data_IF_613912070333
#
_entry.id   IF_613912070333
#
_cell.length_a   1.000
_cell.length_b   1.000
_cell.length_c   1.000
_cell.angle_alpha   90.00
_cell.angle_beta   90.00
_cell.angle_gamma   90.00
#
_symmetry.space_group_name_H-M   'P 1'
#
loop_
_entity.id
_entity.type
_entity.pdbx_description
1 polymer ?
#
# COMPACT_ATOMS: atom_id res chain seq x y z
N UNK A 1 -12.95 -15.99 17.57
CA UNK A 1 -12.95 -15.87 19.08
C UNK A 1 -13.90 -14.65 18.95
N UNK A 2 -15.06 -14.44 19.96
CA UNK A 2 -15.80 -15.60 20.57
C UNK A 2 -16.95 -15.14 20.61
N UNK A 3 -18.19 -16.22 20.13
CA UNK A 3 -19.53 -15.49 20.73
C UNK A 3 -19.53 -15.99 22.00
N UNK A 4 -20.25 -15.18 23.10
CA UNK A 4 -20.93 -15.10 24.32
C UNK A 4 -22.44 -15.42 24.42
N UNK A 5 -22.32 -16.45 24.75
CA UNK A 5 -23.77 -17.08 24.87
C UNK A 5 -24.59 -16.62 25.58
N UNK A 6 -26.26 -16.16 25.43
CA UNK A 6 -27.19 -16.38 26.05
C UNK A 6 -27.51 -17.29 26.99
N UNK A 7 -27.76 -17.10 28.16
CA UNK A 7 -28.53 -18.11 28.35
C UNK A 7 -29.25 -17.64 30.00
N UNK A 8 -30.16 -17.89 29.29
CA UNK A 8 -31.92 -17.86 30.72
C UNK A 8 -31.52 -17.66 32.21
N UNK A 9 -32.31 -16.37 32.34
CA UNK A 9 -32.97 -16.40 33.89
C UNK A 9 -34.06 -16.76 33.64
N UNK A 10 -34.13 -17.72 34.47
CA UNK A 10 -35.66 -18.56 35.04
C UNK A 10 -36.45 -17.72 35.65
N UNK A 11 -37.81 -17.67 35.68
CA UNK A 11 -38.88 -17.29 36.63
C UNK A 11 -39.35 -18.08 37.38
N UNK A 12 -39.82 -17.71 38.31
CA UNK A 12 -40.82 -18.21 39.65
C UNK A 12 -40.96 -18.59 40.64
N UNK A 13 -40.65 -17.54 41.42
CA UNK A 13 -41.74 -17.98 42.84
C UNK A 13 -42.14 -16.41 43.61
N UNK A 14 -43.43 -15.94 43.68
CA UNK A 14 -44.08 -15.41 43.81
C UNK A 14 -46.01 -15.31 44.61
N UNK A 15 -45.95 -15.99 45.48
CA UNK A 15 -47.26 -15.81 46.34
C UNK A 15 -48.09 -15.21 45.70
N UNK A 16 -49.41 -16.54 46.27
CA UNK A 16 -50.92 -15.70 46.22
C UNK A 16 -51.32 -14.80 47.68
N UNK A 17 -51.81 -13.98 46.95
CA UNK A 17 -52.74 -12.79 48.06
C UNK A 17 -53.69 -11.84 47.62
N UNK A 18 -55.17 -12.28 47.44
CA UNK A 18 -55.85 -10.95 47.75
C UNK A 18 -56.95 -10.36 46.35
N UNK A 19 -57.88 -10.86 46.50
CA UNK A 19 -59.29 -10.98 45.43
C UNK A 19 -60.14 -9.50 46.25
N UNK A 20 -59.24 -8.35 46.38
CA UNK A 20 -60.13 -7.61 46.60
C UNK A 20 -60.13 -6.07 46.19
N UNK A 21 -60.75 -5.65 45.63
CA UNK A 21 -60.77 -4.07 45.00
C UNK A 21 -60.05 -3.85 43.69
N UNK A 22 -59.97 -4.84 42.73
CA UNK A 22 -58.89 -4.56 41.84
C UNK A 22 -58.92 -3.65 40.51
N UNK A 23 -59.86 -2.59 40.09
CA UNK A 23 -59.72 -1.57 39.23
C UNK A 23 -58.74 -0.38 39.34
N UNK A 24 -58.27 -0.13 40.74
CA UNK A 24 -57.35 1.16 41.40
C UNK A 24 -56.27 0.93 40.90
N UNK A 25 -55.96 -0.47 41.19
CA UNK A 25 -54.23 -0.96 40.99
C UNK A 25 -53.90 -0.78 39.31
N UNK A 26 -54.74 -0.58 38.58
CA UNK A 26 -54.31 -1.14 37.18
C UNK A 26 -54.02 0.27 36.77
N UNK A 27 -55.12 1.07 37.12
CA UNK A 27 -54.94 2.63 36.23
C UNK A 27 -53.64 3.29 36.98
N UNK A 28 -53.02 2.89 38.27
CA UNK A 28 -52.18 3.37 39.33
C UNK A 28 -50.86 2.72 37.93
N UNK A 29 -50.89 1.57 37.98
CA UNK A 29 -49.69 1.19 37.29
C UNK A 29 -49.22 1.79 35.65
N UNK A 30 -50.14 1.69 35.20
CA UNK A 30 -50.49 2.64 33.75
C UNK A 30 -49.68 3.83 33.53
N UNK A 31 -50.38 5.04 34.65
CA UNK A 31 -49.95 6.47 34.82
C UNK A 31 -48.40 6.10 35.56
N UNK A 32 -47.88 5.51 36.32
CA UNK A 32 -46.16 5.23 36.72
C UNK A 32 -45.55 4.82 35.60
N UNK A 33 -46.06 4.03 34.33
CA UNK A 33 -44.95 3.00 33.66
C UNK A 33 -45.36 4.52 32.23
N UNK A 34 -46.37 5.66 32.44
CA UNK A 34 -46.95 6.60 31.19
C UNK A 34 -45.66 7.90 31.94
N UNK A 35 -45.55 8.05 33.44
CA UNK A 35 -44.30 8.61 34.13
C UNK A 35 -43.03 8.29 33.89
N UNK A 36 -42.78 7.32 33.86
CA UNK A 36 -41.24 6.49 33.70
C UNK A 36 -41.03 7.05 31.98
N UNK A 37 -41.98 6.91 31.47
CA UNK A 37 -41.91 7.09 29.88
C UNK A 37 -41.46 8.40 30.09
N UNK A 38 -42.24 9.46 30.21
CA UNK A 38 -41.84 11.05 30.25
C UNK A 38 -40.03 10.79 30.45
N UNK A 39 -39.97 10.87 31.74
CA UNK A 39 -38.37 11.01 32.45
C UNK A 39 -37.53 10.14 31.35
N UNK A 40 -38.27 9.18 31.11
CA UNK A 40 -36.85 8.30 30.14
C UNK A 40 -35.60 9.44 29.57
N UNK A 41 -34.89 8.46 29.37
CA UNK A 41 -33.69 9.51 28.39
C UNK A 41 -33.74 9.59 27.02
N UNK A 42 -34.68 8.66 26.71
CA UNK A 42 -35.01 8.60 24.86
C UNK A 42 -35.93 9.19 25.15
N UNK A 43 -36.85 9.72 25.87
CA UNK A 43 -38.24 10.95 25.73
C UNK A 43 -37.63 12.08 25.68
N UNK A 44 -36.60 12.38 26.83
CA UNK A 44 -35.93 13.54 27.05
C UNK A 44 -35.11 13.97 26.42
N UNK A 45 -34.20 13.42 25.47
CA UNK A 45 -33.62 13.41 24.12
C UNK A 45 -34.15 13.94 22.97
N UNK A 46 -35.54 13.15 22.42
CA UNK A 46 -36.93 13.30 21.65
C UNK A 46 -37.40 14.79 21.62
N UNK A 47 -37.68 15.17 23.34
CA UNK A 47 -37.79 16.24 23.33
C UNK A 47 -37.70 17.81 22.14
N UNK A 48 -36.39 17.41 22.28
CA UNK A 48 -35.42 18.50 21.43
C UNK A 48 -36.41 18.65 19.81
N UNK A 49 -35.87 17.58 19.56
CA UNK A 49 -36.39 16.82 17.80
C UNK A 49 -37.32 16.90 17.92
N UNK A 50 -38.71 16.75 18.30
CA UNK A 50 -40.35 16.69 18.26
C UNK A 50 -41.16 17.30 19.55
N UNK A 51 -40.79 18.44 19.60
CA UNK A 51 -41.52 19.17 20.89
C UNK A 51 -42.81 19.30 20.61
N UNK A 52 -43.49 19.60 20.00
CA UNK A 52 -45.33 19.04 19.37
C UNK A 52 -45.77 17.71 19.80
N UNK A 53 -44.94 17.15 19.33
CA UNK A 53 -45.34 15.63 19.39
C UNK A 53 -45.50 15.38 21.50
N UNK A 54 -44.30 15.81 22.09
CA UNK A 54 -44.06 15.44 23.16
C UNK A 54 -44.66 16.60 24.14
N UNK A 55 -45.35 17.92 24.10
CA UNK A 55 -46.68 18.46 24.30
C UNK A 55 -48.01 18.05 24.38
N UNK A 56 -48.28 17.36 23.37
CA UNK A 56 -49.67 16.17 23.32
C UNK A 56 -49.83 14.80 23.97
N UNK A 57 -48.18 14.37 24.12
CA UNK A 57 -47.79 13.43 25.54
C UNK A 57 -47.75 13.79 26.81
N UNK A 58 -47.52 14.99 26.87
CA UNK A 58 -47.76 15.93 28.13
C UNK A 58 -49.03 16.02 28.70
N UNK A 59 -50.10 16.50 27.77
CA UNK A 59 -51.02 16.90 27.96
C UNK A 59 -52.36 15.87 28.26
N UNK A 60 -51.57 14.37 27.62
CA UNK A 60 -52.85 13.24 27.68
C UNK A 60 -52.36 12.91 29.13
N UNK A 61 -51.12 12.82 29.44
CA UNK A 61 -50.74 12.33 30.90
C UNK A 61 -51.09 13.56 31.88
N UNK A 62 -51.50 14.57 31.32
CA UNK A 62 -52.46 15.77 32.49
C UNK A 62 -53.95 15.24 32.87
N UNK A 63 -54.52 15.07 31.63
CA UNK A 63 -55.98 14.05 31.50
C UNK A 63 -55.85 12.58 32.51
N UNK A 64 -55.02 12.09 32.42
CA UNK A 64 -54.66 10.91 33.33
C UNK A 64 -54.45 11.31 34.37
N UNK A 65 -53.59 11.94 35.16
CA UNK A 65 -54.01 12.65 36.82
C UNK A 65 -55.28 13.25 36.75
N UNK A 66 -55.65 14.14 35.87
CA UNK A 66 -56.67 14.93 36.51
C UNK A 66 -57.99 13.72 36.36
N UNK A 67 -58.47 12.55 35.46
CA UNK A 67 -59.12 11.17 35.92
C UNK A 67 -58.80 10.58 37.33
N UNK A 68 -57.62 10.60 37.22
CA UNK A 68 -57.37 9.29 38.60
C UNK A 68 -57.64 10.53 40.22
N UNK A 69 -57.82 11.68 39.87
CA UNK A 69 -57.80 12.17 41.45
C UNK A 69 -59.01 13.06 41.33
N UNK A 70 -60.16 12.85 40.37
CA UNK A 70 -61.74 12.63 40.29
C UNK A 70 -62.12 11.11 40.51
N UNK A 71 -61.22 10.43 40.73
CA UNK A 71 -61.55 8.99 41.11
C UNK A 71 -62.28 7.75 39.64
N UNK A 72 -62.15 8.79 38.46
CA UNK A 72 -62.42 7.48 37.15
C UNK A 72 -61.07 6.86 36.78
N UNK A 73 -61.05 5.82 37.17
CA UNK A 73 -60.12 4.44 36.89
C UNK A 73 -60.57 4.58 35.39
N UNK A 74 -61.28 4.26 34.77
CA UNK A 74 -61.47 3.67 33.43
C UNK A 74 -61.09 4.84 32.76
N UNK A 75 -61.60 6.42 32.87
CA UNK A 75 -61.08 7.53 31.75
C UNK A 75 -59.07 7.74 32.35
N UNK A 76 -59.10 7.62 33.56
CA UNK A 76 -57.38 7.63 34.00
C UNK A 76 -56.51 6.85 33.05
N UNK A 77 -56.92 5.20 33.18
CA UNK A 77 -56.48 4.11 32.26
C UNK A 77 -56.30 4.49 30.99
N UNK A 78 -57.35 5.07 30.02
CA UNK A 78 -57.44 5.00 28.67
C UNK A 78 -56.43 6.25 28.63
N UNK A 79 -56.62 6.99 29.00
CA UNK A 79 -55.66 8.83 29.06
C UNK A 79 -53.68 8.19 29.30
N UNK A 80 -53.68 7.27 30.06
CA UNK A 80 -52.14 7.11 30.46
C UNK A 80 -51.91 6.23 29.27
N UNK A 81 -52.96 4.93 28.58
CA UNK A 81 -52.02 4.54 27.72
C UNK A 81 -52.35 5.35 26.29
N UNK A 82 -52.86 6.23 26.13
CA UNK A 82 -52.81 7.45 24.82
C UNK A 82 -51.46 8.27 25.24
N UNK A 83 -51.10 8.97 26.63
CA UNK A 83 -50.00 9.08 27.14
C UNK A 83 -48.74 8.17 26.50
N UNK A 84 -48.73 7.13 26.61
CA UNK A 84 -47.84 6.01 26.30
C UNK A 84 -47.33 5.71 24.79
N UNK A 85 -48.69 5.88 24.09
CA UNK A 85 -48.51 5.84 22.88
C UNK A 85 -48.12 6.81 22.37
N UNK A 86 -48.19 8.36 22.87
CA UNK A 86 -48.12 9.52 22.13
C UNK A 86 -46.42 9.74 22.37
N UNK A 87 -46.06 9.11 23.82
CA UNK A 87 -44.48 8.97 24.34
C UNK A 87 -43.59 8.34 23.45
N UNK A 88 -44.02 7.21 22.52
CA UNK A 88 -43.48 6.25 21.47
C UNK A 88 -43.27 7.08 20.32
N UNK A 89 -44.65 7.72 19.82
CA UNK A 89 -44.24 8.35 18.80
C UNK A 89 -43.46 9.44 18.78
N UNK A 90 -43.48 10.14 20.03
CA UNK A 90 -41.82 11.56 20.28
C UNK A 90 -40.96 10.36 20.03
N UNK A 91 -40.71 9.30 20.20
CA UNK A 91 -39.21 8.74 20.33
C UNK A 91 -38.94 8.30 18.49
N UNK A 92 -40.13 7.76 18.18
CA UNK A 92 -40.08 7.48 16.42
C UNK A 92 -39.84 9.06 15.79
N UNK A 93 -40.50 9.96 15.74
CA UNK A 93 -40.19 11.32 15.26
C UNK A 93 -38.96 11.81 15.13
N UNK A 94 -38.87 11.72 16.91
CA UNK A 94 -37.19 12.01 17.12
C UNK A 94 -35.74 11.68 16.12
N UNK A 95 -36.27 9.96 16.05
CA UNK A 95 -35.34 9.20 15.05
C UNK A 95 -35.80 9.64 13.70
N UNK A 96 -36.51 9.85 13.49
CA UNK A 96 -37.02 9.93 11.69
C UNK A 96 -36.33 11.66 11.84
N UNK A 97 -36.37 12.50 12.55
CA UNK A 97 -35.52 13.99 12.22
C UNK A 97 -34.04 13.52 12.39
N UNK A 98 -33.32 12.78 13.28
CA UNK A 98 -31.92 12.32 13.00
C UNK A 98 -31.59 11.60 11.29
N UNK A 99 -32.22 10.71 11.21
CA UNK A 99 -32.16 10.29 10.27
C UNK A 99 -31.89 10.50 9.04
N UNK A 100 -33.15 11.95 9.01
CA UNK A 100 -33.18 13.36 7.95
C UNK A 100 -31.66 14.60 7.65
N UNK A 101 -31.61 14.83 9.39
CA UNK A 101 -30.64 15.38 9.38
C UNK A 101 -28.84 14.82 9.19
N UNK A 102 -29.37 13.49 8.98
CA UNK A 102 -28.12 12.53 8.65
C UNK A 102 -27.72 12.52 7.05
N UNK A 103 -29.02 12.08 6.07
CA UNK A 103 -29.55 12.27 4.77
C UNK A 103 -28.82 13.44 4.35
N UNK A 104 -29.27 14.26 5.41
CA UNK A 104 -28.96 15.82 4.89
C UNK A 104 -27.30 16.38 4.82
N UNK A 105 -26.51 16.06 5.88
CA UNK A 105 -24.98 15.52 5.92
C UNK A 105 -24.35 14.64 4.88
N UNK A 106 -24.91 13.74 4.59
CA UNK A 106 -24.32 12.67 3.75
C UNK A 106 -24.76 13.18 1.76
N UNK A 107 -25.60 13.97 1.52
CA UNK A 107 -26.05 14.39 0.59
C UNK A 107 -24.96 15.41 0.65
N UNK A 108 -24.57 16.71 1.43
CA UNK A 108 -23.96 17.78 1.14
C UNK A 108 -22.19 16.95 1.46
N UNK A 109 -22.15 15.90 2.19
CA UNK A 109 -20.44 15.25 1.98
C UNK A 109 -19.97 14.17 0.22
N UNK A 110 -21.58 14.15 -0.07
CA UNK A 110 -21.34 13.61 -1.94
C UNK A 110 -21.10 14.81 -2.80
N UNK A 111 -21.90 15.75 -2.67
CA UNK A 111 -21.49 16.67 -3.17
C UNK A 111 -19.76 17.12 -3.19
N UNK A 112 -19.67 17.71 -2.12
CA UNK A 112 -18.24 17.74 -1.66
C UNK A 112 -17.18 17.05 -2.36
N UNK A 113 -17.45 15.47 -1.94
CA UNK A 113 -16.57 14.54 -2.69
C UNK A 113 -16.52 14.46 -4.31
N UNK A 114 -17.88 14.91 -4.47
CA UNK A 114 -17.71 14.64 -6.54
C UNK A 114 -17.05 16.11 -6.72
N UNK A 115 -16.71 17.34 -6.00
CA UNK A 115 -16.62 17.99 -6.63
C UNK A 115 -14.70 18.24 -6.28
N UNK A 116 -14.21 17.52 -5.66
CA UNK A 116 -13.28 17.68 -5.41
C UNK A 116 -12.34 16.26 -6.39
N UNK A 117 -13.64 15.48 -6.90
CA UNK A 117 -13.33 14.34 -8.31
C UNK A 117 -13.19 14.98 -9.01
N UNK A 118 -13.85 15.83 -9.65
CA UNK A 118 -13.76 16.85 -10.34
C UNK A 118 -12.75 17.60 -10.74
N UNK A 119 -12.42 18.49 -9.79
CA UNK A 119 -10.94 19.23 -9.58
C UNK A 119 -9.67 18.23 -9.54
N UNK A 120 -9.50 17.19 -8.87
CA UNK A 120 -8.87 16.03 -9.47
C UNK A 120 -8.43 15.35 -11.14
N UNK A 121 -9.97 15.49 -11.65
CA UNK A 121 -9.87 15.03 -12.96
C UNK A 121 -9.28 15.89 -14.13
N UNK A 122 -9.35 17.58 -13.86
CA UNK A 122 -9.23 18.50 -14.34
C UNK A 122 -7.79 18.77 -14.32
N UNK A 123 -6.96 18.77 -13.17
CA UNK A 123 -5.72 18.63 -12.19
C UNK A 123 -4.94 17.29 -13.27
N UNK A 124 -5.54 16.25 -13.41
CA UNK A 124 -5.08 15.22 -14.35
C UNK A 124 -5.02 15.61 -15.75
N UNK A 125 -5.63 15.85 -16.00
CA UNK A 125 -5.73 16.64 -17.64
C UNK A 125 -4.74 17.69 -18.13
N UNK A 126 -4.24 18.46 -17.31
CA UNK A 126 -3.35 19.44 -17.09
C UNK A 126 -2.31 18.66 -17.16
N UNK A 127 -1.78 18.13 -16.29
CA UNK A 127 -0.69 17.32 -15.71
C UNK A 127 -0.29 16.92 -17.31
N UNK A 128 -1.30 15.91 -17.83
CA UNK A 128 -1.02 14.62 -18.95
C UNK A 128 -0.82 15.49 -20.39
N UNK A 129 -1.41 16.99 -20.37
CA UNK A 129 -0.96 17.81 -21.02
C UNK A 129 0.49 18.42 -21.15
N UNK A 130 0.97 18.85 -19.84
CA UNK A 130 2.36 19.31 -19.71
C UNK A 130 3.28 17.79 -19.75
N UNK A 131 3.02 16.63 -19.42
CA UNK A 131 3.81 15.20 -19.95
C UNK A 131 4.26 15.60 -21.34
N UNK A 132 2.87 15.71 -22.23
CA UNK A 132 3.08 15.96 -23.41
C UNK A 132 3.57 16.39 -24.53
N UNK A 133 3.74 18.04 -24.19
CA UNK A 133 4.40 19.12 -24.07
C UNK A 133 5.85 19.03 -24.12
N UNK A 134 5.97 18.36 -22.53
CA UNK A 134 7.68 18.06 -22.30
C UNK A 134 8.13 16.79 -23.10
N UNK A 135 7.41 16.06 -23.23
CA UNK A 135 7.75 15.18 -24.18
C UNK A 135 8.33 15.58 -25.76
N UNK A 136 7.46 16.24 -26.40
CA UNK A 136 7.65 17.46 -27.62
C UNK A 136 9.05 17.64 -27.16
N UNK A 137 9.21 19.16 -26.38
CA UNK A 137 10.49 19.31 -26.07
C UNK A 137 11.31 19.02 -26.08
N UNK A 138 11.80 17.74 -25.72
CA UNK A 138 12.54 16.82 -25.28
C UNK A 138 13.05 15.71 -26.46
N UNK A 139 12.23 15.92 -27.39
CA UNK A 139 12.19 15.38 -28.75
C UNK A 139 12.97 16.34 -29.69
N UNK A 140 12.69 17.58 -29.76
CA UNK A 140 13.10 18.53 -30.33
C UNK A 140 14.66 18.82 -30.24
N UNK A 141 14.88 18.78 -29.00
CA UNK A 141 16.14 18.91 -28.47
C UNK A 141 17.09 17.61 -28.31
N UNK A 142 16.39 16.40 -28.18
CA UNK A 142 17.23 15.64 -28.89
C UNK A 142 17.79 15.58 -30.14
N UNK A 143 16.63 16.29 -31.19
CA UNK A 143 17.02 16.47 -32.71
C UNK A 143 18.08 17.22 -32.99
N UNK A 144 17.91 18.53 -32.08
CA UNK A 144 18.71 19.35 -32.63
C UNK A 144 20.19 19.32 -31.55
N UNK A 145 20.11 18.08 -30.91
CA UNK A 145 21.40 17.90 -30.12
C UNK A 145 22.35 16.33 -30.66
N UNK A 146 21.68 15.89 -31.91
CA UNK A 146 22.22 14.69 -32.47
C UNK A 146 23.16 14.99 -33.22
N UNK A 147 24.22 14.55 -33.28
CA UNK A 147 25.35 14.63 -33.68
C UNK A 147 25.30 14.76 -35.15
N UNK A 148 25.69 15.52 -36.25
CA UNK A 148 25.54 15.45 -37.69
C UNK A 148 26.15 14.05 -37.83
N UNK A 149 24.97 13.70 -39.33
CA UNK A 149 25.50 12.10 -39.35
C UNK A 149 27.20 12.31 -40.11
N UNK A 150 27.79 11.32 -39.60
CA UNK A 150 29.21 11.75 -40.60
C UNK A 150 29.11 10.91 -41.93
N UNK A 151 29.68 12.31 -42.46
CA UNK A 151 29.84 11.81 -44.25
C UNK A 151 31.10 10.97 -44.75
N UNK A 152 31.03 9.66 -45.70
CA UNK A 152 31.98 9.28 -46.17
C UNK A 152 33.24 10.52 -46.43
N UNK A 153 34.85 9.48 -45.72
CA UNK A 153 36.14 9.96 -45.81
C UNK A 153 36.91 9.38 -46.54
N UNK A 154 37.94 9.96 -46.33
CA UNK A 154 39.01 9.35 -47.44
C UNK A 154 38.66 7.52 -46.96
N UNK A 155 39.70 6.75 -47.97
CA UNK A 155 39.64 5.57 -47.09
C UNK A 155 40.73 4.87 -46.22
N UNK A 156 41.76 5.63 -46.16
CA UNK A 156 41.85 5.63 -44.72
C UNK A 156 41.66 6.50 -43.40
N UNK A 157 40.97 7.24 -43.37
CA UNK A 157 39.54 7.79 -42.58
C UNK A 157 38.97 6.59 -42.16
N UNK A 158 38.45 5.70 -43.01
CA UNK A 158 37.32 4.85 -42.83
C UNK A 158 37.89 3.83 -42.53
N UNK A 159 39.22 3.28 -42.76
CA UNK A 159 39.82 1.96 -41.92
C UNK A 159 39.66 2.21 -40.32
N UNK A 160 40.32 3.42 -40.34
CA UNK A 160 40.72 3.90 -38.67
C UNK A 160 39.14 4.34 -37.86
N UNK A 161 37.81 4.67 -38.87
CA UNK A 161 36.77 4.61 -38.19
C UNK A 161 36.43 2.99 -37.93
N UNK A 162 36.45 2.09 -38.99
CA UNK A 162 36.57 0.42 -38.50
C UNK A 162 37.07 0.17 -37.44
N UNK A 163 37.94 0.23 -37.31
CA UNK A 163 38.73 0.03 -36.10
C UNK A 163 38.51 0.18 -34.75
N UNK A 164 37.85 1.63 -34.74
CA UNK A 164 37.30 2.51 -33.94
C UNK A 164 36.11 1.73 -33.23
N UNK A 165 34.95 1.45 -34.55
CA UNK A 165 33.56 0.92 -34.05
C UNK A 165 34.14 -0.45 -33.90
N UNK A 166 35.02 -1.17 -34.55
CA UNK A 166 35.29 -2.22 -33.48
C UNK A 166 35.77 -2.40 -31.99
N UNK A 167 36.29 -1.27 -31.46
CA UNK A 167 36.61 -1.44 -30.19
C UNK A 167 35.47 -0.72 -29.22
N UNK A 168 34.71 0.19 -29.67
CA UNK A 168 33.44 0.36 -29.30
C UNK A 168 32.47 -0.78 -29.35
N UNK A 169 32.10 -1.59 -29.98
CA UNK A 169 31.45 -3.06 -30.35
C UNK A 169 31.66 -4.07 -29.17
N UNK A 170 32.83 -3.95 -28.68
CA UNK A 170 33.56 -4.58 -27.76
C UNK A 170 33.58 -4.29 -26.29
N UNK A 171 33.71 -2.84 -26.22
CA UNK A 171 33.03 -2.06 -24.96
C UNK A 171 31.69 -2.28 -24.49
N UNK A 172 30.99 -2.30 -26.07
CA UNK A 172 29.79 -2.62 -25.52
C UNK A 172 29.05 -3.85 -25.11
N UNK A 173 29.52 -4.95 -25.61
CA UNK A 173 29.66 -6.33 -25.21
C UNK A 173 29.79 -6.35 -23.82
N UNK A 174 30.77 -5.58 -23.09
CA UNK A 174 31.66 -6.01 -21.67
C UNK A 174 30.42 -4.80 -21.10
N UNK A 175 30.04 -4.26 -21.55
CA UNK A 175 29.34 -3.23 -20.44
C UNK A 175 27.58 -4.20 -20.40
N UNK A 176 27.06 -4.38 -21.36
CA UNK A 176 26.04 -5.42 -21.54
C UNK A 176 26.16 -6.65 -20.83
N UNK A 177 27.43 -7.21 -20.70
CA UNK A 177 27.95 -8.64 -20.13
C UNK A 177 27.57 -8.20 -18.41
N UNK A 178 28.10 -6.87 -18.08
CA UNK A 178 28.27 -6.04 -16.74
C UNK A 178 26.89 -5.85 -16.07
N UNK A 179 26.18 -5.51 -16.98
CA UNK A 179 24.78 -5.17 -16.65
C UNK A 179 23.71 -6.82 -16.56
N UNK A 180 24.43 -7.66 -17.33
CA UNK A 180 23.80 -8.78 -16.96
C UNK A 180 24.09 -9.27 -15.75
N UNK A 181 25.35 -9.20 -15.36
CA UNK A 181 25.67 -9.84 -13.70
C UNK A 181 25.01 -9.02 -12.83
N UNK A 182 24.62 -7.53 -12.83
CA UNK A 182 23.98 -7.03 -11.83
C UNK A 182 22.42 -7.11 -11.74
N UNK A 183 22.00 -7.28 -13.00
CA UNK A 183 20.56 -7.92 -13.17
C UNK A 183 20.36 -8.53 -14.42
N UNK A 184 20.13 -9.76 -14.83
CA UNK A 184 19.67 -10.81 -15.95
C UNK A 184 18.35 -9.69 -16.52
N UNK A 185 17.80 -9.48 -15.68
CA UNK A 185 16.42 -8.88 -16.32
C UNK A 185 15.96 -6.93 -16.55
N UNK A 186 17.29 -6.57 -16.85
CA UNK A 186 17.89 -5.01 -16.41
C UNK A 186 17.17 -4.37 -17.66
N UNK A 187 15.64 -3.59 -17.38
CA UNK A 187 15.38 -2.96 -18.37
C UNK A 187 15.74 -2.33 -19.97
N UNK A 188 15.32 -2.98 -21.08
CA UNK A 188 16.05 -2.50 -21.99
C UNK A 188 17.89 -3.55 -22.36
N UNK A 189 18.21 -4.43 -21.63
CA UNK A 189 19.02 -4.86 -21.84
C UNK A 189 19.36 -5.96 -23.13
N UNK A 190 18.13 -6.50 -23.41
CA UNK A 190 18.02 -7.31 -24.29
C UNK A 190 17.55 -6.78 -25.64
N UNK A 191 17.63 -5.45 -25.83
CA UNK A 191 17.33 -4.59 -27.09
C UNK A 191 18.56 -4.06 -27.33
N UNK A 192 19.21 -3.60 -26.19
CA UNK A 192 21.22 -3.28 -26.02
C UNK A 192 21.91 -4.42 -27.09
N UNK A 193 21.82 -5.41 -26.14
CA UNK A 193 22.41 -6.56 -26.79
C UNK A 193 22.42 -7.16 -28.11
N UNK A 194 20.76 -7.16 -28.99
CA UNK A 194 20.25 -7.51 -29.91
C UNK A 194 21.35 -6.15 -31.00
N UNK A 195 21.58 -4.96 -30.54
CA UNK A 195 21.87 -4.03 -31.31
C UNK A 195 23.66 -4.17 -31.16
N UNK A 196 24.27 -4.80 -30.57
CA UNK A 196 25.67 -4.75 -30.03
C UNK A 196 25.77 -6.49 -31.30
N UNK A 197 25.16 -6.86 -31.41
CA UNK A 197 25.31 -8.29 -32.10
C UNK A 197 25.48 -7.68 -33.36
N UNK A 198 24.04 -6.94 -33.70
CA UNK A 198 23.95 -6.66 -34.87
C UNK A 198 24.92 -5.73 -35.64
N UNK A 199 25.84 -4.96 -34.89
CA UNK A 199 27.02 -4.34 -35.36
C UNK A 199 27.95 -5.20 -35.34
N UNK A 200 28.59 -6.02 -34.73
CA UNK A 200 29.33 -6.90 -34.63
C UNK A 200 28.64 -7.86 -36.49
N UNK A 201 28.11 -8.24 -36.29
CA UNK A 201 27.48 -8.83 -37.53
C UNK A 201 28.04 -7.99 -38.41
N UNK A 202 27.55 -6.66 -38.94
CA UNK A 202 27.89 -5.51 -39.76
C UNK A 202 29.20 -5.75 -40.24
N UNK A 203 29.78 -5.67 -39.02
CA UNK A 203 31.55 -5.54 -38.36
C UNK A 203 32.50 -7.06 -39.16
N UNK A 204 32.03 -8.11 -38.98
CA UNK A 204 32.00 -9.44 -39.28
C UNK A 204 31.78 -9.94 -40.84
N UNK A 205 30.89 -9.62 -41.64
CA UNK A 205 30.59 -8.98 -42.67
C UNK A 205 31.39 -8.46 -43.47
N UNK A 206 32.40 -8.14 -42.96
CA UNK A 206 33.73 -6.88 -43.78
C UNK A 206 32.45 -5.47 -44.56
N UNK A 207 32.41 -4.95 -43.90
CA UNK A 207 31.25 -3.93 -43.99
C UNK A 207 32.54 -2.72 -45.36
N UNK A 208 31.80 -3.21 -46.53
CA UNK A 208 32.30 -2.50 -47.70
C UNK A 208 33.02 -0.94 -47.24
N UNK A 209 34.03 -0.81 -47.57
CA UNK A 209 34.65 0.58 -47.23
C UNK A 209 33.63 1.51 -47.26
N UNK A 210 33.32 2.73 -46.36
CA UNK A 210 32.36 3.69 -46.67
C UNK A 210 30.61 3.02 -46.64
N UNK A 211 30.43 2.08 -45.14
CA UNK A 211 29.24 2.38 -44.64
C UNK A 211 29.43 3.61 -43.12
N UNK A 212 29.75 5.01 -43.31
CA UNK A 212 29.62 5.83 -42.51
C UNK A 212 28.99 5.49 -41.39
N UNK A 213 27.74 4.86 -40.86
CA UNK A 213 26.60 4.38 -40.09
C UNK A 213 27.14 3.58 -39.26
N UNK A 214 28.20 2.60 -39.39
CA UNK A 214 28.79 1.47 -38.54
C UNK A 214 29.39 2.40 -37.09
N UNK A 215 30.32 3.15 -37.23
CA UNK A 215 30.69 3.76 -36.28
C UNK A 215 29.34 4.45 -35.31
N UNK A 216 29.09 4.90 -35.96
CA UNK A 216 27.40 5.97 -35.00
C UNK A 216 26.70 4.80 -34.78
N UNK A 217 26.75 3.49 -35.06
CA UNK A 217 25.61 2.39 -34.52
C UNK A 217 26.38 1.65 -33.21
N UNK A 218 28.28 2.11 -33.43
CA UNK A 218 28.81 0.97 -32.61
C UNK A 218 28.76 2.37 -31.07
N UNK A 219 28.94 3.34 -31.27
CA UNK A 219 28.30 4.23 -30.20
C UNK A 219 27.15 4.23 -29.55
N UNK A 220 26.40 4.28 -30.23
CA UNK A 220 24.73 3.92 -29.89
C UNK A 220 24.79 2.35 -29.66
N UNK A 221 24.99 1.60 -29.64
CA UNK A 221 24.96 0.51 -28.87
C UNK A 221 25.38 0.65 -27.76
N UNK A 222 26.70 0.72 -27.29
CA UNK A 222 27.52 1.61 -26.03
C UNK A 222 26.70 2.34 -25.00
N UNK A 223 26.20 3.27 -25.84
CA UNK A 223 25.17 4.02 -25.26
C UNK A 223 24.10 3.43 -24.44
N UNK A 224 23.06 2.59 -24.88
CA UNK A 224 22.17 1.22 -24.58
C UNK A 224 22.75 1.00 -23.24
N UNK A 225 23.97 -0.34 -23.70
CA UNK A 225 24.23 -0.60 -22.68
C UNK A 225 24.81 -0.55 -21.45
N UNK A 226 25.33 0.93 -21.55
CA UNK A 226 25.30 2.08 -20.40
C UNK A 226 24.29 2.42 -19.63
N UNK A 227 23.12 2.41 -20.26
CA UNK A 227 22.33 3.08 -19.64
C UNK A 227 21.24 1.50 -19.23
N UNK A 228 20.94 0.70 -19.77
CA UNK A 228 20.88 -0.79 -18.94
C UNK A 228 21.81 -0.97 -17.77
N UNK A 229 22.88 -1.26 -17.70
CA UNK A 229 23.95 -0.91 -16.71
C UNK A 229 23.26 0.47 -15.66
N UNK A 230 23.28 1.11 -15.96
CA UNK A 230 22.69 2.10 -14.80
C UNK A 230 21.53 1.94 -14.28
N UNK A 231 20.61 1.50 -15.22
CA UNK A 231 18.99 1.32 -14.56
C UNK A 231 19.75 0.08 -13.38
N UNK A 232 19.96 -0.92 -13.79
CA UNK A 232 19.97 -2.11 -13.05
C UNK A 232 20.79 -2.12 -12.08
N UNK A 233 22.06 -1.11 -12.07
CA UNK A 233 22.26 -0.64 -10.54
C UNK A 233 21.64 0.38 -9.75
N UNK A 234 20.70 1.26 -10.59
CA UNK A 234 19.42 2.36 -9.51
C UNK A 234 18.64 1.38 -9.23
N UNK A 235 18.13 -0.07 -9.78
CA UNK A 235 17.19 -0.49 -9.01
C UNK A 235 17.63 -1.10 -7.96
N UNK A 236 19.11 -2.15 -8.10
CA UNK A 236 19.51 -2.71 -7.09
C UNK A 236 19.58 -1.62 -5.81
N UNK A 237 19.72 -0.31 -5.77
CA UNK A 237 19.87 0.90 -5.31
C UNK A 237 18.59 0.89 -4.32
N UNK A 238 17.70 0.32 -4.58
CA UNK A 238 16.23 0.54 -3.94
C UNK A 238 16.36 -0.77 -3.16
N UNK A 239 16.75 -1.57 -2.86
CA UNK A 239 17.03 -3.05 -2.49
C UNK A 239 18.09 -2.47 -1.22
N UNK A 240 18.56 -1.52 -1.38
CA UNK A 240 19.83 -1.01 -0.55
C UNK A 240 18.75 -1.49 1.47
N UNK A 241 18.23 -0.78 1.38
CA UNK A 241 17.85 -1.08 2.88
C UNK A 241 17.24 -2.60 3.45
N UNK A 242 17.28 -3.45 2.58
CA UNK A 242 17.29 -4.91 2.69
C UNK A 242 18.39 -5.52 2.58
N UNK A 243 19.61 -5.21 1.58
CA UNK A 243 21.28 -5.75 2.03
C UNK A 243 21.97 -5.22 3.22
N UNK A 244 21.74 -4.01 3.67
CA UNK A 244 21.74 -3.23 4.88
C UNK A 244 21.54 -4.23 6.33
N UNK A 245 20.34 -4.94 5.94
CA UNK A 245 19.92 -5.47 6.51
C UNK A 245 20.52 -7.24 7.11
N UNK A 246 20.74 -7.53 6.07
CA UNK A 246 21.37 -8.55 5.27
C UNK A 246 23.35 -8.57 5.78
N UNK A 247 23.32 -7.45 5.60
CA UNK A 247 24.97 -7.39 6.36
C UNK A 247 24.59 -7.58 7.68
N UNK A 248 23.90 -6.79 8.01
CA UNK A 248 24.06 -6.85 9.79
C UNK A 248 23.82 -8.39 10.04
N UNK A 249 22.97 -9.11 9.42
CA UNK A 249 22.68 -10.72 9.88
C UNK A 249 24.02 -11.46 9.76
N UNK A 250 24.68 -11.04 8.61
CA UNK A 250 25.93 -11.89 8.04
C UNK A 250 27.00 -11.11 9.09
N UNK A 251 27.19 -9.88 9.79
CA UNK A 251 27.74 -9.85 10.52
C UNK A 251 27.53 -10.15 12.16
N UNK A 252 26.19 -10.39 12.41
CA UNK A 252 26.03 -11.04 13.71
C UNK A 252 26.41 -12.17 13.86
N UNK A 253 26.07 -13.08 12.23
CA UNK A 253 26.51 -14.34 12.74
C UNK A 253 27.89 -14.68 12.82
N UNK A 254 28.99 -13.68 11.83
CA UNK A 254 30.17 -13.95 11.94
C UNK A 254 30.56 -13.86 13.53
N UNK A 255 29.85 -12.86 14.61
CA UNK A 255 30.56 -12.41 15.60
C UNK A 255 30.09 -13.51 16.85
N UNK A 256 28.85 -14.29 16.22
CA UNK A 256 28.28 -15.48 16.85
C UNK A 256 29.20 -17.01 17.16
N UNK A 257 29.76 -16.61 15.59
CA UNK A 257 31.29 -17.91 15.51
C UNK A 257 32.47 -17.39 15.90
N UNK A 258 32.32 -16.43 16.26
CA UNK A 258 33.84 -15.45 17.21
C UNK A 258 34.80 -15.07 15.79
N UNK A 259 34.59 -15.14 14.98
CA UNK A 259 35.39 -14.58 13.67
C UNK A 259 35.36 -13.02 12.89
N UNK A 260 35.01 -12.59 13.96
CA UNK A 260 34.47 -10.52 13.64
C UNK A 260 36.05 -10.44 13.73
N UNK A 261 36.74 -11.10 13.74
CA UNK A 261 38.36 -10.44 13.33
C UNK A 261 39.09 -11.20 12.61
N UNK A 262 38.56 -12.04 11.76
CA UNK A 262 39.78 -12.80 10.50
C UNK A 262 38.78 -12.40 9.15
N UNK A 263 37.19 -12.75 9.53
CA UNK A 263 35.85 -12.43 8.48
C UNK A 263 35.89 -10.82 8.26
N UNK A 264 36.18 -10.27 7.14
CA UNK A 264 35.69 -9.47 6.57
C UNK A 264 34.49 -9.08 6.12
N UNK A 265 32.92 -8.66 6.36
CA UNK A 265 31.83 -8.57 5.52
C UNK A 265 32.08 -7.35 5.13
N UNK A 266 31.81 -6.66 3.85
CA UNK A 266 31.61 -5.62 3.20
C UNK A 266 30.35 -5.34 2.20
N UNK A 267 30.19 -4.09 2.11
CA UNK A 267 28.92 -3.88 1.11
C UNK A 267 29.64 -3.25 0.15
N UNK A 268 29.01 -3.85 -1.01
CA UNK A 268 29.43 -3.16 -2.24
C UNK A 268 28.34 -3.38 -3.65
N UNK A 269 28.31 -2.23 -4.51
CA UNK A 269 27.26 -2.56 -5.17
C UNK A 269 26.91 -3.79 -6.05
N UNK A 270 27.36 -4.80 -5.62
CA UNK A 270 26.63 -6.16 -6.03
C UNK A 270 25.97 -7.10 -4.96
N UNK A 271 26.08 -6.82 -3.43
CA UNK A 271 25.58 -6.99 -2.61
C UNK A 271 26.66 -7.15 -1.03
N UNK A 272 26.50 -7.99 -0.31
CA UNK A 272 27.57 -8.40 0.73
C UNK A 272 28.55 -9.28 0.42
N UNK A 273 29.62 -8.85 0.30
CA UNK A 273 31.00 -9.43 0.49
C UNK A 273 31.70 -9.88 1.43
N UNK A 274 31.48 -11.80 1.81
CA UNK A 274 32.27 -12.09 2.74
C UNK A 274 33.67 -12.70 1.82
N UNK A 275 34.81 -11.85 3.27
CA UNK A 275 36.55 -12.47 2.71
C UNK A 275 36.60 -13.53 3.62
N UNK A 276 36.59 -14.80 3.07
CA UNK A 276 37.15 -15.73 4.21
C UNK A 276 38.70 -16.01 3.95
N UNK A 277 39.30 -16.17 5.00
CA UNK A 277 40.86 -16.19 4.76
C UNK A 277 41.23 -17.48 5.67
N UNK A 278 41.82 -18.19 4.92
CA UNK A 278 42.68 -19.40 5.63
C UNK A 278 42.06 -20.77 5.69
N UNK A 279 40.45 -20.59 5.25
CA UNK A 279 39.67 -21.65 4.89
C UNK A 279 40.13 -23.05 4.88
N UNK A 280 41.12 -23.41 4.08
CA UNK A 280 41.57 -24.31 3.86
C UNK A 280 42.82 -25.28 4.41
N UNK A 281 43.14 -26.41 4.60
CA UNK A 281 43.97 -27.03 5.32
C UNK A 281 44.35 -28.49 4.54
N UNK A 282 45.26 -28.10 3.27
CA UNK A 282 45.35 -29.22 2.25
C UNK A 282 44.20 -29.45 1.52
N UNK A 283 43.18 -30.38 1.04
CA UNK A 283 42.16 -30.41 0.46
C UNK A 283 40.78 -30.45 0.90
N UNK A 284 40.91 -29.97 2.21
CA UNK A 284 40.04 -30.11 3.06
C UNK A 284 39.29 -28.71 3.53
N UNK A 285 38.53 -28.24 4.40
CA UNK A 285 38.34 -27.10 5.02
C UNK A 285 38.64 -27.20 6.42
N UNK A 286 38.96 -26.17 6.52
CA UNK A 286 39.29 -26.04 8.05
C UNK A 286 37.82 -26.30 9.35
N UNK A 287 38.09 -27.09 10.13
CA UNK A 287 36.71 -27.08 11.12
C UNK A 287 36.26 -25.47 11.47
N UNK A 288 37.29 -24.81 11.73
CA UNK A 288 36.77 -23.30 12.11
C UNK A 288 36.04 -22.84 10.86
N UNK A 289 36.56 -23.46 9.30
CA UNK A 289 35.73 -22.68 7.97
C UNK A 289 34.61 -23.37 7.82
N UNK A 290 34.34 -25.07 8.46
CA UNK A 290 33.12 -25.48 8.28
C UNK A 290 32.44 -24.79 8.90
N UNK A 291 32.31 -24.74 10.06
CA UNK A 291 31.28 -23.77 11.25
C UNK A 291 30.92 -22.56 10.56
N UNK A 292 31.93 -21.85 10.07
CA UNK A 292 31.25 -20.58 9.39
C UNK A 292 30.53 -20.66 8.47
N UNK A 293 31.10 -21.39 7.10
CA UNK A 293 29.88 -21.98 6.08
C UNK A 293 29.08 -22.51 6.35
N UNK A 294 28.60 -22.94 7.50
CA UNK A 294 27.48 -23.39 7.95
C UNK A 294 26.19 -22.10 8.55
N UNK A 295 26.91 -21.33 9.24
CA UNK A 295 26.41 -20.02 9.42
C UNK A 295 25.60 -19.07 8.23
N UNK A 296 26.84 -19.24 7.53
CA UNK A 296 26.75 -18.97 6.39
C UNK A 296 25.89 -19.08 5.38
N UNK A 297 25.61 -20.55 5.25
CA UNK A 297 24.24 -21.07 4.52
C UNK A 297 23.20 -20.88 5.41
N UNK A 298 22.79 -20.93 6.57
CA UNK A 298 21.80 -20.65 7.51
C UNK A 298 21.24 -18.87 7.18
N UNK A 299 22.40 -18.22 7.15
CA UNK A 299 21.42 -16.66 6.56
C UNK A 299 21.33 -17.06 5.01
N UNK A 300 22.17 -17.35 3.98
CA UNK A 300 21.55 -17.49 2.78
C UNK A 300 20.32 -18.36 2.38
N UNK A 301 20.02 -19.90 3.34
CA UNK A 301 18.73 -20.31 2.85
C UNK A 301 17.10 -19.34 4.15
N UNK A 302 17.56 -18.10 4.98
CA UNK A 302 16.66 -17.38 5.34
C UNK A 302 16.12 -16.52 4.01
N UNK A 303 17.19 -15.91 3.56
CA UNK A 303 17.17 -15.28 2.22
C UNK A 303 17.42 -15.79 1.14
N UNK A 304 15.82 -16.36 0.28
CA UNK A 304 16.21 -16.95 -0.39
C UNK A 304 16.14 -16.23 -2.09
N UNK A 305 15.93 -15.05 -1.86
CA UNK A 305 15.95 -14.29 -3.04
C UNK A 305 17.39 -13.58 -3.36
N UNK A 306 17.83 -14.17 -1.83
CA UNK A 306 19.52 -13.59 -2.63
C UNK A 306 20.32 -14.68 -3.21
N UNK A 307 20.93 -14.46 -4.44
CA UNK A 307 21.78 -15.02 -4.65
C UNK A 307 23.12 -15.39 -4.22
N UNK A 308 24.26 -16.77 -3.99
CA UNK A 308 25.17 -16.75 -3.70
C UNK A 308 25.96 -17.06 -5.06
N UNK A 309 27.52 -16.50 -4.82
CA UNK A 309 28.26 -16.91 -5.86
C UNK A 309 29.38 -17.44 -4.74
N UNK A 310 30.22 -18.33 -5.26
CA UNK A 310 31.15 -18.54 -4.39
C UNK A 310 32.38 -18.42 -5.51
N UNK A 311 33.34 -17.80 -4.96
CA UNK A 311 34.76 -17.36 -5.63
C UNK A 311 36.10 -18.09 -4.80
N UNK A 312 37.01 -18.88 -5.16
CA UNK A 312 37.88 -19.05 -4.70
C UNK A 312 39.08 -18.83 -5.55
N UNK A 313 40.45 -18.20 -4.41
CA UNK A 313 41.26 -17.73 -4.98
C UNK A 313 42.28 -18.26 -4.39
N UNK A 314 43.39 -18.13 -5.55
CA UNK A 314 44.40 -19.91 -4.99
C UNK A 314 45.49 -18.78 -5.40
#
# INVERSE_FOLDING_TARGET
>A
MSPKSFAAVALVAAALGGCIGGGSTLAGARLADADKARVSETTRAARALAPQAAAEADDELRRAREAQTAGDDVAANLYAERALAAYARVAILARLARAKEEEAAAQRALAEAETRLATHATARRDTDQEVADLDKQLRVARELHAPAATKPGDPDREKARLVAAQSLATSAALLCGAARLVSVEAPGLADAQKAVDAVRARLDAGAKSGAPHVIDAASRARAGCLTALTRARRDQAKDAPQTDALLGEVTSALSQAGRDKDVIATRDERGVVVTVRDAFRGDGLTPQSDALLKELARVAAAHPSVAVQVVLHT
#
